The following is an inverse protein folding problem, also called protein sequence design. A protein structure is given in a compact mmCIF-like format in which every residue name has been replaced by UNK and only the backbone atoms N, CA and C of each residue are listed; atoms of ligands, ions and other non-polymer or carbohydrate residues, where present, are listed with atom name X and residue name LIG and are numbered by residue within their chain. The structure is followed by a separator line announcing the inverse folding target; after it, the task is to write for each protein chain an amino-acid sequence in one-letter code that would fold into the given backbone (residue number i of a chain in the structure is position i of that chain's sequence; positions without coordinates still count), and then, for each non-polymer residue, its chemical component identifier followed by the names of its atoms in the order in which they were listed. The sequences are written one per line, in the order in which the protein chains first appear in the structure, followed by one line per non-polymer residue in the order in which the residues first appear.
data_IF_547573573791
#
_entry.id   IF_547573573791
#
_cell.length_a   1.000
_cell.length_b   1.000
_cell.length_c   1.000
_cell.angle_alpha   90.00
_cell.angle_beta   90.00
_cell.angle_gamma   90.00
#
_symmetry.space_group_name_H-M   'P 1'
#
loop_
_entity.id
_entity.type
_entity.pdbx_description
1 polymer ?
#
# COMPACT_ATOMS: atom_id res chain seq x y z
N UNK A 1 -8.59 6.19 -21.18
CA UNK A 1 -7.49 6.39 -20.09
C UNK A 1 -8.21 5.85 -18.82
N UNK A 2 -7.52 4.78 -18.02
CA UNK A 2 -7.44 4.04 -17.02
C UNK A 2 -6.99 4.65 -15.84
N UNK A 3 -5.74 5.62 -15.73
CA UNK A 3 -5.02 5.99 -14.59
C UNK A 3 -4.61 7.56 -14.87
N UNK A 4 -5.14 9.12 -14.35
CA UNK A 4 -4.79 9.88 -14.41
C UNK A 4 -4.60 10.37 -13.85
N UNK A 5 -2.84 11.24 -13.77
CA UNK A 5 -2.46 11.86 -12.48
C UNK A 5 -1.79 13.12 -12.72
N UNK A 6 -2.32 14.21 -12.25
CA UNK A 6 -1.85 15.76 -12.56
C UNK A 6 -1.75 16.53 -11.44
N UNK A 7 -0.50 17.02 -12.38
CA UNK A 7 0.21 18.08 -10.85
C UNK A 7 0.49 17.53 -9.54
N UNK A 8 0.85 16.25 -9.08
CA UNK A 8 0.44 15.15 -8.14
C UNK A 8 1.62 15.98 -6.91
N UNK A 9 1.66 16.54 -6.24
CA UNK A 9 2.42 17.08 -5.11
C UNK A 9 2.28 16.52 -3.58
N UNK A 10 2.82 15.71 -2.91
CA UNK A 10 3.32 14.95 -1.35
C UNK A 10 3.52 15.79 -0.93
N UNK A 11 3.46 16.31 0.60
CA UNK A 11 4.23 17.06 1.40
C UNK A 11 3.97 16.07 2.82
N UNK A 12 4.74 15.52 3.77
CA UNK A 12 5.03 15.15 4.77
C UNK A 12 5.37 16.45 5.60
N UNK A 13 4.64 16.53 6.79
CA UNK A 13 5.08 17.82 8.19
C UNK A 13 5.72 16.59 8.86
N UNK A 14 7.29 17.19 9.08
CA UNK A 14 7.52 16.52 9.93
C UNK A 14 8.10 17.49 10.80
N UNK A 15 7.25 17.10 12.60
CA UNK A 15 7.17 17.58 13.72
C UNK A 15 7.98 16.93 14.59
N UNK A 16 9.45 17.69 15.38
CA UNK A 16 9.96 16.64 16.52
C UNK A 16 9.34 16.63 17.60
N UNK A 17 7.76 16.53 17.76
CA UNK A 17 7.16 16.11 18.81
C UNK A 17 7.68 14.83 19.60
N UNK A 18 8.29 13.69 18.86
CA UNK A 18 8.84 12.85 20.02
C UNK A 18 9.57 13.09 21.35
N UNK A 19 9.82 13.93 21.54
CA UNK A 19 10.81 14.00 22.92
C UNK A 19 10.66 15.59 23.44
N UNK A 20 8.64 15.89 23.45
CA UNK A 20 8.20 17.11 24.23
C UNK A 20 7.48 16.30 25.19
N UNK A 21 7.57 16.42 26.45
CA UNK A 21 6.80 16.45 27.42
C UNK A 21 5.23 17.30 27.16
N UNK A 22 3.75 16.95 27.68
CA UNK A 22 2.50 17.63 27.65
C UNK A 22 2.68 18.83 27.87
N UNK A 23 3.28 19.34 29.33
CA UNK A 23 3.91 20.60 29.45
C UNK A 23 4.78 21.46 28.73
N UNK A 24 5.59 20.91 27.95
CA UNK A 24 6.18 21.80 26.95
C UNK A 24 5.66 21.73 25.50
N UNK A 25 5.08 21.29 25.16
CA UNK A 25 4.03 21.44 24.10
C UNK A 25 2.79 22.68 24.38
N UNK A 26 2.47 22.56 25.60
CA UNK A 26 1.45 23.45 25.76
C UNK A 26 2.18 25.25 25.88
N UNK A 27 3.17 24.74 26.31
CA UNK A 27 4.00 26.45 26.39
C UNK A 27 4.69 26.49 24.65
N UNK A 28 5.10 25.95 24.10
CA UNK A 28 5.48 26.26 22.83
C UNK A 28 4.29 26.15 21.68
N UNK A 29 3.28 25.90 22.05
CA UNK A 29 2.02 26.05 21.04
C UNK A 29 1.55 27.06 21.90
N UNK A 30 1.71 27.99 22.77
CA UNK A 30 1.07 28.84 23.01
C UNK A 30 2.19 30.08 22.91
N UNK A 31 3.43 30.14 22.38
CA UNK A 31 5.02 30.84 22.10
C UNK A 31 4.50 30.68 20.64
N UNK A 32 3.84 29.72 19.95
CA UNK A 32 4.04 29.80 18.43
C UNK A 32 5.37 29.25 18.04
N UNK A 33 6.28 28.55 19.00
CA UNK A 33 7.98 28.36 18.45
C UNK A 33 7.90 26.34 17.99
N UNK A 34 6.61 26.18 17.49
CA UNK A 34 6.55 24.88 16.66
C UNK A 34 7.11 24.81 15.63
N UNK A 35 8.71 24.88 15.15
CA UNK A 35 9.14 23.88 14.29
C UNK A 35 8.60 23.68 13.37
N UNK A 36 7.77 23.44 12.21
CA UNK A 36 7.19 22.34 11.66
C UNK A 36 8.32 22.32 9.94
N UNK A 37 8.74 21.17 10.04
CA UNK A 37 9.55 20.88 9.15
C UNK A 37 9.09 20.20 7.50
N UNK A 38 8.13 21.22 6.60
CA UNK A 38 7.95 19.95 5.18
C UNK A 38 8.99 19.67 4.65
N UNK A 39 8.38 18.28 4.81
CA UNK A 39 9.38 17.79 3.21
C UNK A 39 8.88 17.33 1.89
N UNK A 40 8.97 17.46 0.99
CA UNK A 40 8.45 17.19 -0.33
C UNK A 40 8.89 15.79 -1.08
N UNK A 41 8.24 14.92 -0.63
CA UNK A 41 8.52 13.37 -1.26
C UNK A 41 8.00 13.09 -2.14
N UNK A 42 7.18 14.02 -2.91
CA UNK A 42 7.10 14.12 -4.48
C UNK A 42 6.29 15.40 -4.86
N UNK A 43 6.83 15.66 -6.01
CA UNK A 43 6.70 17.15 -6.59
C UNK A 43 6.19 16.93 -7.73
N UNK A 44 5.28 17.54 -8.29
CA UNK A 44 4.54 18.05 -9.74
C UNK A 44 4.34 16.73 -10.82
N UNK A 45 4.09 15.78 -10.36
CA UNK A 45 4.00 14.64 -11.04
C UNK A 45 2.98 14.63 -12.00
N UNK A 46 3.02 14.42 -13.16
CA UNK A 46 1.85 14.05 -14.08
C UNK A 46 1.76 12.85 -15.15
N UNK A 47 1.30 12.06 -15.60
CA UNK A 47 1.25 10.92 -16.24
C UNK A 47 -0.32 10.52 -16.32
N UNK A 48 -0.34 9.88 -17.35
CA UNK A 48 -1.38 8.86 -17.82
C UNK A 48 -1.00 7.49 -18.27
N UNK A 49 -2.18 6.94 -18.32
CA UNK A 49 -2.36 5.42 -18.38
C UNK A 49 -3.51 4.83 -19.46
N UNK A 50 -3.16 4.44 -20.39
CA UNK A 50 -4.39 3.69 -21.18
C UNK A 50 -4.67 2.02 -20.20
N UNK A 51 -5.21 1.23 -20.93
CA UNK A 51 -5.84 0.00 -20.97
C UNK A 51 -4.40 -0.85 -21.88
N UNK A 52 -4.04 -1.88 -20.79
CA UNK A 52 -2.56 -2.41 -21.36
C UNK A 52 -1.46 -2.01 -21.13
N UNK A 53 -1.40 -0.89 -20.73
CA UNK A 53 -0.19 0.01 -20.29
C UNK A 53 0.21 -0.45 -19.02
N UNK A 54 2.06 -0.26 -19.40
CA UNK A 54 3.02 -1.03 -18.30
C UNK A 54 4.17 0.60 -18.06
N UNK A 55 3.85 0.68 -16.76
CA UNK A 55 4.31 2.09 -16.23
C UNK A 55 5.66 1.44 -14.95
N UNK A 56 6.89 2.07 -15.50
CA UNK A 56 8.30 1.77 -14.76
C UNK A 56 8.47 2.91 -13.66
N UNK A 57 8.43 2.74 -12.63
CA UNK A 57 8.85 3.86 -11.56
C UNK A 57 10.14 3.45 -10.76
N UNK A 58 11.10 4.23 -11.81
CA UNK A 58 12.45 3.86 -10.96
C UNK A 58 13.32 5.25 -10.50
N UNK A 59 14.02 4.76 -9.39
CA UNK A 59 14.93 5.62 -8.38
C UNK A 59 15.54 5.34 -7.27
N UNK A 60 16.12 5.98 -6.72
CA UNK A 60 17.18 5.47 -5.56
C UNK A 60 16.04 5.39 -4.04
N UNK A 61 16.37 4.93 -3.27
CA UNK A 61 15.82 5.05 -2.19
C UNK A 61 15.60 6.10 -1.47
N UNK A 62 13.74 6.37 -0.64
CA UNK A 62 13.82 7.80 -0.63
C UNK A 62 13.38 8.33 -1.56
N UNK A 63 12.98 8.56 -3.10
CA UNK A 63 12.96 9.19 -4.07
C UNK A 63 11.73 9.35 -3.88
N UNK A 64 10.61 8.87 -3.04
CA UNK A 64 9.22 9.15 -3.37
C UNK A 64 8.13 7.78 -3.87
N UNK A 65 9.02 6.94 -4.56
CA UNK A 65 8.35 5.59 -5.43
C UNK A 65 6.91 5.23 -4.64
N UNK A 66 7.22 4.75 -3.66
CA UNK A 66 6.18 3.77 -2.42
C UNK A 66 5.11 5.09 -2.46
N UNK A 67 5.55 6.28 -2.02
CA UNK A 67 4.66 7.38 -1.94
C UNK A 67 3.70 7.53 -2.85
N UNK A 68 3.86 7.94 -4.14
CA UNK A 68 3.37 8.27 -5.59
C UNK A 68 2.31 6.73 -5.47
N UNK A 69 3.35 5.88 -5.21
CA UNK A 69 1.86 4.10 -5.64
C UNK A 69 0.85 4.59 -4.41
N UNK A 70 1.19 4.54 -3.03
CA UNK A 70 0.15 5.05 -2.20
C UNK A 70 -1.14 6.35 -2.55
N UNK A 71 -0.42 6.86 -3.11
CA UNK A 71 -1.48 8.10 -3.93
C UNK A 71 -2.31 8.13 -4.68
N UNK A 72 -1.66 6.70 -5.95
CA UNK A 72 -2.25 6.27 -7.00
C UNK A 72 -3.49 5.40 -6.38
N UNK A 73 -3.12 4.45 -5.15
CA UNK A 73 -3.90 3.32 -4.83
C UNK A 73 -5.01 4.49 -3.55
N UNK A 74 -5.05 5.40 -3.78
CA UNK A 74 -6.18 5.70 -3.18
C UNK A 74 -5.78 5.76 -1.39
N UNK A 75 -4.55 5.04 -1.15
CA UNK A 75 -4.18 5.13 0.18
C UNK A 75 -4.08 6.45 1.04
N UNK A 76 -3.08 7.06 -0.25
CA UNK A 76 -2.93 8.70 0.67
C UNK A 76 -3.26 9.65 -0.41
N UNK A 77 -4.16 10.81 0.00
CA UNK A 77 -4.71 11.97 -0.38
C UNK A 77 -3.43 12.80 -0.99
N UNK A 78 -2.90 13.32 -2.00
CA UNK A 78 -1.87 14.12 -2.47
C UNK A 78 -2.22 15.62 -1.71
N UNK A 79 -0.70 16.62 -1.29
CA UNK A 79 -1.10 17.74 -1.14
C UNK A 79 -1.38 18.60 -1.70
N UNK A 80 -0.86 18.71 -3.48
CA UNK A 80 -1.85 19.26 -4.36
C UNK A 80 -1.63 18.37 -5.99
N UNK A 81 -3.23 18.49 -6.74
CA UNK A 81 -2.74 17.38 -7.91
C UNK A 81 -4.45 16.90 -7.79
N UNK A 82 -4.51 15.68 -8.58
CA UNK A 82 -5.45 15.45 -8.32
C UNK A 82 -5.06 13.72 -8.96
N UNK A 83 -5.34 12.80 -8.31
CA UNK A 83 -5.43 11.22 -9.64
C UNK A 83 -6.54 10.75 -9.20
N UNK A 84 -7.06 10.30 -11.02
CA UNK A 84 -8.55 9.58 -11.02
C UNK A 84 -8.13 8.22 -12.21
N UNK A 85 -8.66 7.55 -11.02
CA UNK A 85 -8.66 5.96 -11.58
C UNK A 85 -10.07 5.66 -11.96
N UNK A 86 -10.56 5.17 -13.56
CA UNK A 86 -11.42 4.32 -13.99
C UNK A 86 -11.33 2.38 -13.92
N UNK A 87 -11.78 2.09 -12.43
CA UNK A 87 -11.81 0.52 -12.44
C UNK A 87 -11.13 0.35 -11.00
N UNK A 88 -10.76 -0.99 -10.92
CA UNK A 88 -10.36 -1.65 -9.10
C UNK A 88 -9.36 -1.54 -9.50
N UNK A 89 -8.41 -1.20 -8.27
CA UNK A 89 -6.89 -1.20 -8.03
C UNK A 89 -6.59 -2.14 -7.20
N UNK A 90 -5.62 -3.24 -7.66
CA UNK A 90 -5.39 -4.18 -6.60
C UNK A 90 -4.30 -3.91 -6.01
N UNK A 91 -3.62 -3.33 -4.92
CA UNK A 91 -2.61 -2.78 -4.54
C UNK A 91 -1.52 -3.66 -4.01
N UNK A 92 -0.32 -3.96 -4.33
CA UNK A 92 0.46 -4.77 -3.97
C UNK A 92 1.31 -4.06 -3.61
N UNK A 93 1.72 -3.20 -3.07
CA UNK A 93 2.80 -2.58 -1.89
C UNK A 93 3.77 -2.95 -1.70
N UNK A 94 3.24 -4.02 -0.80
CA UNK A 94 4.44 -4.65 -0.05
C UNK A 94 4.19 -5.98 -0.03
N UNK A 95 5.26 -6.77 -0.07
CA UNK A 95 5.13 -8.22 0.41
C UNK A 95 4.22 -8.78 1.20
N UNK A 96 3.35 -9.88 1.08
CA UNK A 96 3.01 -10.11 2.51
C UNK A 96 1.78 -8.78 3.13
N UNK A 97 1.79 -7.82 2.55
CA UNK A 97 0.81 -6.54 3.13
C UNK A 97 -0.96 -7.38 2.91
N UNK A 98 -1.75 -7.39 4.19
CA UNK A 98 -2.59 -7.76 4.32
C UNK A 98 -2.59 -9.35 4.77
N UNK A 99 -1.90 -10.14 5.12
CA UNK A 99 -1.88 -11.80 5.51
C UNK A 99 -1.37 -11.40 6.85
N UNK A 100 -1.84 -11.81 7.85
CA UNK A 100 -1.39 -12.38 8.52
C UNK A 100 -0.54 -13.62 9.40
N UNK A 101 0.30 -13.18 9.79
CA UNK A 101 1.89 -14.11 9.75
C UNK A 101 1.59 -15.83 10.57
N UNK A 102 0.49 -15.43 11.68
CA UNK A 102 -0.05 -16.32 12.56
C UNK A 102 -1.26 -17.06 11.94
N UNK A 103 -1.73 -16.98 10.98
CA UNK A 103 -3.13 -17.41 10.14
C UNK A 103 -2.46 -18.36 9.50
N UNK A 104 -2.81 -19.54 9.15
CA UNK A 104 -2.69 -20.24 8.02
C UNK A 104 -2.79 -19.98 6.58
N UNK A 105 -2.21 -19.72 5.71
CA UNK A 105 -2.42 -20.33 4.05
C UNK A 105 -3.65 -20.02 4.04
N UNK A 106 -4.81 -20.73 4.27
CA UNK A 106 -5.88 -21.16 3.71
C UNK A 106 -6.88 -20.22 4.55
N UNK A 107 -6.80 -19.44 5.99
CA UNK A 107 -7.12 -18.24 6.39
C UNK A 107 -7.24 -16.99 5.77
N UNK A 108 -5.93 -16.82 5.70
CA UNK A 108 -5.26 -15.82 4.89
C UNK A 108 -6.31 -15.75 3.52
N UNK A 109 -6.11 -16.56 2.81
CA UNK A 109 -6.83 -16.45 1.85
C UNK A 109 -8.43 -15.49 1.41
N UNK A 110 -8.83 -16.77 2.25
CA UNK A 110 -10.43 -16.29 2.93
C UNK A 110 -10.13 -14.93 3.28
N UNK A 111 -9.37 -14.75 4.57
CA UNK A 111 -9.50 -13.31 5.29
C UNK A 111 -9.11 -12.18 3.87
N UNK A 112 -7.61 -12.25 2.95
CA UNK A 112 -8.04 -11.24 1.93
C UNK A 112 -8.87 -10.88 1.16
N UNK A 113 -9.69 -12.29 0.76
CA UNK A 113 -10.82 -12.25 -0.30
C UNK A 113 -11.96 -11.23 0.42
N UNK A 114 -12.27 -11.53 1.80
CA UNK A 114 -13.22 -10.63 2.41
C UNK A 114 -12.47 -9.35 1.96
N UNK A 115 -11.29 -8.76 2.68
CA UNK A 115 -10.67 -7.30 2.79
C UNK A 115 -11.06 -6.80 1.85
N UNK A 116 -10.81 -7.29 0.04
CA UNK A 116 -11.47 -7.23 -1.14
C UNK A 116 -12.91 -7.13 -1.24
N UNK A 117 -13.56 -7.36 -0.74
CA UNK A 117 -15.21 -7.60 -0.44
C UNK A 117 -15.82 -8.78 -1.31
N UNK A 118 -14.68 -9.53 -1.52
CA UNK A 118 -15.11 -11.03 -2.20
C UNK A 118 -16.19 -11.60 -1.48
N UNK A 119 -17.22 -12.35 -1.76
CA UNK A 119 -17.77 -13.29 -0.79
C UNK A 119 -17.04 -14.64 -0.39
N UNK A 120 -17.51 -14.91 0.65
CA UNK A 120 -16.63 -16.38 1.26
C UNK A 120 -17.32 -17.71 -0.28
N UNK A 121 -18.35 -17.70 -0.95
CA UNK A 121 -18.36 -18.52 -2.42
C UNK A 121 -17.51 -18.60 -3.33
N UNK A 122 -17.89 -17.18 -3.39
CA UNK A 122 -16.66 -17.07 -4.56
C UNK A 122 -15.15 -16.89 -4.11
N UNK A 123 -14.44 -16.86 -2.93
CA UNK A 123 -13.69 -17.18 -2.33
C UNK A 123 -13.51 -18.84 -2.77
N UNK A 124 -14.02 -19.65 -1.98
CA UNK A 124 -14.34 -20.97 -1.96
C UNK A 124 -14.21 -21.56 -3.13
N UNK A 125 -14.59 -21.01 -4.06
CA UNK A 125 -14.65 -21.24 -5.95
C UNK A 125 -13.52 -20.94 -6.44
N UNK A 126 -12.57 -20.09 -6.16
CA UNK A 126 -11.02 -19.52 -6.57
C UNK A 126 -10.14 -20.22 -6.07
N UNK A 127 -10.77 -21.06 -4.74
CA UNK A 127 -9.45 -21.66 -4.16
C UNK A 127 -8.66 -22.17 -4.48
N UNK A 128 -9.00 -23.81 -4.85
CA UNK A 128 -7.95 -24.39 -5.90
C UNK A 128 -6.82 -23.76 -6.52
N UNK A 129 -7.85 -23.00 -7.19
CA UNK A 129 -6.81 -22.42 -8.41
C UNK A 129 -5.69 -21.04 -8.08
N UNK A 130 -6.17 -20.74 -6.80
CA UNK A 130 -4.96 -19.61 -6.24
C UNK A 130 -4.10 -20.51 -5.67
N UNK A 131 -4.57 -21.55 -4.71
CA UNK A 131 -3.34 -22.27 -4.10
C UNK A 131 -2.12 -23.20 -5.53
N UNK A 132 -2.79 -23.64 -6.08
CA UNK A 132 -2.04 -24.26 -7.20
C UNK A 132 -1.25 -22.98 -8.15
N UNK A 133 -1.82 -22.01 -8.36
CA UNK A 133 -0.88 -20.79 -9.21
C UNK A 133 0.75 -20.51 -8.40
N UNK A 134 -0.14 -20.36 -7.06
CA UNK A 134 0.79 -19.58 -5.64
C UNK A 134 1.99 -21.07 -4.97
N UNK A 135 1.69 -22.23 -5.76
CA UNK A 135 2.72 -23.57 -5.54
C UNK A 135 2.73 -23.98 -4.08
N UNK A 136 1.10 -23.15 -3.53
CA UNK A 136 1.04 -23.56 -1.99
C UNK A 136 0.17 -24.78 -1.33
N UNK A 137 -0.05 -25.86 -2.35
CA UNK A 137 -1.40 -26.74 -1.99
C UNK A 137 -1.11 -27.50 -0.84
N UNK A 138 0.45 -27.98 -0.77
CA UNK A 138 0.87 -29.06 0.08
C UNK A 138 1.16 -27.88 1.49
N UNK A 139 1.04 -26.63 1.38
CA UNK A 139 1.16 -26.05 2.50
C UNK A 139 0.05 -25.14 3.15
N UNK A 140 -1.25 -25.40 2.49
CA UNK A 140 -2.53 -24.77 3.09
C UNK A 140 -2.70 -24.60 4.31
N UNK A 141 -2.37 -25.39 5.42
CA UNK A 141 -2.43 -25.74 6.54
C UNK A 141 -1.53 -25.81 7.60
N UNK A 142 -0.33 -24.41 7.10
CA UNK A 142 0.67 -23.97 7.53
C UNK A 142 0.71 -22.71 7.90
N UNK A 143 1.55 -22.15 9.00
CA UNK A 143 1.11 -20.79 9.26
C UNK A 143 2.19 -19.90 8.42
N UNK A 144 1.52 -18.79 7.85
CA UNK A 144 2.22 -17.74 6.89
C UNK A 144 3.26 -17.27 6.99
N UNK A 145 3.85 -17.19 8.81
CA UNK A 145 4.98 -16.98 8.61
C UNK A 145 6.55 -18.13 8.36
N UNK A 146 6.15 -19.48 8.21
CA UNK A 146 6.51 -20.34 7.74
C UNK A 146 7.07 -20.48 5.95
N UNK A 147 7.06 -19.43 5.45
CA UNK A 147 6.62 -19.49 3.90
C UNK A 147 7.97 -18.62 3.82
N UNK A 148 8.81 -18.92 2.15
CA UNK A 148 9.89 -18.51 2.11
C UNK A 148 9.12 -17.12 1.47
N UNK A 149 10.35 -16.14 1.14
CA UNK A 149 9.45 -14.60 0.64
C UNK A 149 9.32 -14.91 -0.68
N UNK A 150 9.90 -15.83 -1.59
CA UNK A 150 9.21 -16.04 -2.67
C UNK A 150 7.93 -16.76 -3.30
N UNK A 151 7.22 -17.47 -2.21
CA UNK A 151 6.23 -18.38 -2.05
C UNK A 151 5.22 -17.35 -1.63
N UNK A 152 5.28 -16.19 -0.47
CA UNK A 152 4.87 -15.08 -0.15
C UNK A 152 4.49 -14.03 -1.24
N UNK A 153 5.56 -13.66 -1.79
CA UNK A 153 5.46 -12.97 -3.31
C UNK A 153 4.28 -13.47 -4.54
N UNK A 154 4.08 -14.89 -4.76
CA UNK A 154 3.46 -16.00 -5.26
C UNK A 154 2.03 -15.84 -4.63
N UNK A 155 1.63 -15.59 -3.38
CA UNK A 155 0.44 -15.78 -2.56
C UNK A 155 -0.34 -14.23 -2.48
N UNK A 156 0.47 -13.34 -2.89
CA UNK A 156 0.18 -12.31 -2.68
C UNK A 156 -0.24 -11.06 -3.99
N UNK A 157 -0.09 -11.91 -5.44
CA UNK A 157 0.21 -11.50 -6.83
C UNK A 157 -1.43 -12.31 -6.93
N UNK A 158 -2.70 -12.87 -6.86
CA UNK A 158 -3.86 -13.44 -6.62
C UNK A 158 -4.87 -12.77 -5.51
#
# INVERSE_FOLDING_TARGET
MVIDVKNVTVQYTISNFREIGLKEYLIKKVKRDIKTEQFTAVDNVSFSLDEGDFLGIIGTNGAGKSTLLKVISGIMKPAKGSVTVNGKIAALLELGSGFDPDLTIKENVFLRGAMLGYTKEFVTEKYKDILEYAELTEFENRAFKQLSSGKIGRASCR
#
